data_IF_943610582060
#
_entry.id   IF_943610582060
#
_cell.length_a   1.000
_cell.length_b   1.000
_cell.length_c   1.000
_cell.angle_alpha   90.00
_cell.angle_beta   90.00
_cell.angle_gamma   90.00
#
_symmetry.space_group_name_H-M   'P 1'
#
loop_
_entity.id
_entity.type
_entity.pdbx_description
1 polymer ?
#
# COMPACT_ATOMS: atom_id res chain seq x y z
N UNK A 1 17.50 -8.15 7.84
CA UNK A 1 17.07 -8.63 6.61
C UNK A 1 17.70 -9.83 6.29
N UNK A 2 17.09 -10.82 5.80
CA UNK A 2 18.01 -12.23 5.27
C UNK A 2 19.31 -11.39 4.46
N UNK A 3 20.53 -12.48 4.29
CA UNK A 3 21.36 -12.30 3.87
C UNK A 3 21.36 -11.73 2.03
N UNK A 4 20.59 -12.19 1.30
CA UNK A 4 20.26 -12.23 -0.19
C UNK A 4 19.07 -11.68 -0.23
N UNK A 5 18.52 -10.41 1.09
CA UNK A 5 17.38 -9.36 0.51
C UNK A 5 17.88 -8.80 0.15
N UNK A 6 16.85 -7.79 -0.46
CA UNK A 6 17.25 -6.34 -1.41
C UNK A 6 15.86 -5.69 -1.27
N UNK A 7 16.20 -4.15 -1.03
CA UNK A 7 15.07 -3.04 -0.30
C UNK A 7 15.57 -1.65 -1.16
N UNK A 8 14.63 -1.40 -2.71
CA UNK A 8 14.28 -0.48 -2.67
C UNK A 8 13.26 0.43 -2.45
N UNK A 9 14.10 1.65 -2.12
CA UNK A 9 12.90 2.89 -1.17
C UNK A 9 12.95 3.83 -2.37
N UNK A 10 11.57 4.58 -2.04
CA UNK A 10 11.48 5.57 -3.19
C UNK A 10 10.65 6.36 -2.23
N UNK A 11 11.21 7.65 -2.40
CA UNK A 11 10.84 8.86 -1.64
C UNK A 11 10.76 10.23 -2.67
N UNK A 12 9.79 10.96 -2.65
CA UNK A 12 9.48 12.28 -3.45
C UNK A 12 10.30 13.45 -2.71
N UNK A 13 8.88 13.50 -1.50
CA UNK A 13 9.84 14.51 -1.26
C UNK A 13 11.39 14.93 -0.30
N UNK A 14 11.89 16.08 -0.92
CA UNK A 14 13.75 16.11 -1.05
C UNK A 14 13.71 15.95 0.73
N UNK A 15 13.35 16.52 1.03
CA UNK A 15 13.60 16.91 2.67
C UNK A 15 13.55 15.50 3.40
N UNK A 16 12.46 14.63 3.39
CA UNK A 16 12.18 13.41 3.76
C UNK A 16 13.29 12.41 3.09
N UNK A 17 13.36 12.54 1.72
CA UNK A 17 14.96 11.49 1.13
C UNK A 17 16.15 11.69 1.76
N UNK A 18 16.27 13.18 2.42
CA UNK A 18 17.86 12.97 3.04
C UNK A 18 17.11 12.42 4.50
N UNK A 19 16.50 12.19 4.96
CA UNK A 19 16.37 11.99 6.82
C UNK A 19 16.61 10.15 5.96
N UNK A 20 15.53 10.01 4.75
CA UNK A 20 15.73 8.33 4.68
C UNK A 20 17.65 7.73 4.44
N UNK A 21 18.03 8.73 3.86
CA UNK A 21 19.41 8.52 3.27
C UNK A 21 20.24 8.37 4.39
N UNK A 22 19.62 9.09 5.40
CA UNK A 22 20.73 9.20 6.75
C UNK A 22 20.76 7.96 7.88
N UNK A 23 18.79 7.30 7.85
CA UNK A 23 18.14 6.38 8.57
C UNK A 23 19.26 4.97 7.87
N UNK A 24 19.40 4.77 6.30
CA UNK A 24 19.90 3.70 5.89
C UNK A 24 21.29 3.35 5.14
N UNK A 25 21.89 4.10 6.02
CA UNK A 25 23.65 4.17 5.61
C UNK A 25 23.95 2.89 6.68
N UNK A 26 25.13 2.29 5.31
CA UNK A 26 25.63 1.06 6.09
C UNK A 26 24.95 -0.23 5.64
N UNK A 27 24.23 -0.51 4.68
CA UNK A 27 23.33 -1.74 3.88
C UNK A 27 23.51 -1.45 2.69
N UNK A 28 24.40 -2.57 1.97
CA UNK A 28 24.27 -2.44 0.50
C UNK A 28 23.65 -3.06 -0.11
N UNK A 29 22.20 -3.40 0.52
CA UNK A 29 21.26 -4.14 -0.25
C UNK A 29 20.23 -3.14 -0.11
N UNK A 30 20.39 -2.35 0.40
CA UNK A 30 19.44 -0.63 0.63
C UNK A 30 19.76 0.11 -0.52
N UNK A 31 19.07 0.39 -1.27
CA UNK A 31 18.94 1.70 -2.19
C UNK A 31 17.72 2.45 -1.92
N UNK A 32 17.63 3.89 -2.05
CA UNK A 32 16.57 4.79 -2.24
C UNK A 32 16.86 5.53 -3.61
N UNK A 33 15.96 5.96 -3.61
CA UNK A 33 16.04 6.70 -4.73
C UNK A 33 14.53 7.99 -4.29
N UNK A 34 15.27 9.74 -4.87
CA UNK A 34 13.91 10.17 -4.96
C UNK A 34 13.37 10.35 -6.10
N UNK A 35 12.33 9.63 -5.78
CA UNK A 35 11.73 9.23 -7.19
C UNK A 35 9.90 9.21 -6.89
N UNK A 36 8.97 9.52 -7.72
CA UNK A 36 7.88 9.06 -7.38
C UNK A 36 7.91 7.30 -7.39
N UNK A 37 7.32 6.91 -6.37
CA UNK A 37 7.46 5.41 -6.26
C UNK A 37 6.16 4.63 -7.22
N UNK A 38 5.05 4.94 -7.16
CA UNK A 38 4.30 4.68 -8.25
C UNK A 38 4.91 4.36 -9.45
N UNK A 39 5.47 5.37 -10.02
CA UNK A 39 6.14 5.25 -11.52
C UNK A 39 7.65 4.57 -11.34
N UNK A 40 8.26 4.62 -10.14
CA UNK A 40 9.18 4.41 -10.55
C UNK A 40 9.56 2.80 -10.04
N UNK A 41 8.75 2.17 -9.35
CA UNK A 41 8.37 0.61 -8.84
C UNK A 41 8.03 -0.32 -9.76
N UNK A 42 7.46 0.12 -10.74
CA UNK A 42 7.05 -0.98 -12.22
C UNK A 42 8.03 -0.91 -12.64
N UNK A 43 9.41 -0.24 -12.70
CA UNK A 43 10.67 -0.58 -13.28
C UNK A 43 11.61 -1.39 -12.90
N UNK A 44 11.26 -1.81 -11.53
CA UNK A 44 11.82 -2.96 -10.80
C UNK A 44 11.02 -4.55 -10.79
N UNK A 45 10.32 -3.96 -11.43
CA UNK A 45 9.64 -5.41 -11.77
C UNK A 45 9.43 -5.98 -13.12
N UNK A 46 9.48 -7.57 -13.19
CA UNK A 46 9.77 -8.40 -12.20
C UNK A 46 11.17 -8.17 -11.57
N UNK A 47 11.59 -8.68 -10.20
CA UNK A 47 13.13 -8.82 -9.76
C UNK A 47 13.54 -9.85 -10.03
N UNK A 48 14.67 -10.29 -10.49
CA UNK A 48 15.55 -11.37 -10.86
C UNK A 48 15.20 -12.22 -9.69
N UNK A 49 15.18 -12.41 -8.75
CA UNK A 49 15.23 -13.04 -7.90
C UNK A 49 13.63 -13.70 -7.78
N UNK A 50 12.34 -12.95 -8.61
CA UNK A 50 11.19 -13.88 -9.26
C UNK A 50 10.58 -14.17 -7.22
N UNK A 51 10.78 -13.21 -6.30
CA UNK A 51 9.67 -13.21 -5.15
C UNK A 51 10.47 -11.75 -4.28
N UNK A 52 9.20 -10.85 -4.08
CA UNK A 52 9.45 -9.45 -3.74
C UNK A 52 7.99 -9.50 -2.90
N UNK A 53 8.10 -8.29 -2.39
CA UNK A 53 7.16 -7.62 -1.73
C UNK A 53 7.37 -6.39 -1.88
N UNK A 54 5.51 -5.60 -2.30
CA UNK A 54 5.59 -4.25 -2.65
C UNK A 54 4.41 -3.12 -1.49
N UNK A 55 4.95 -2.77 -1.07
CA UNK A 55 4.25 -2.15 0.03
C UNK A 55 4.38 -0.71 -0.82
N UNK A 56 2.75 -0.08 -1.15
CA UNK A 56 2.30 1.14 -1.26
C UNK A 56 2.13 2.07 -0.18
N UNK A 57 2.66 3.11 0.51
CA UNK A 57 2.03 3.90 1.61
C UNK A 57 1.65 5.27 0.82
N UNK A 58 0.75 5.57 0.17
CA UNK A 58 1.04 7.18 -0.27
C UNK A 58 0.33 7.79 0.90
N UNK A 59 0.58 9.25 0.87
CA UNK A 59 -0.14 10.50 1.86
C UNK A 59 -1.44 10.52 2.11
N UNK A 60 -1.88 10.22 0.67
CA UNK A 60 -3.72 10.78 0.17
C UNK A 60 -4.14 12.31 0.76
N UNK A 61 -2.86 12.75 0.53
CA UNK A 61 -3.13 14.78 0.50
C UNK A 61 -4.29 15.16 -0.50
N UNK A 62 -4.33 13.86 -1.87
CA UNK A 62 -5.08 14.85 -2.79
C UNK A 62 -6.13 13.66 -3.24
N UNK A 63 -7.21 13.61 -3.58
CA UNK A 63 -7.92 12.69 -3.82
C UNK A 63 -7.63 11.55 -4.81
N UNK A 64 -6.72 12.17 -5.85
CA UNK A 64 -6.31 11.23 -7.20
C UNK A 64 -5.09 10.34 -6.55
N UNK A 65 -5.11 10.23 -5.51
CA UNK A 65 -4.18 9.56 -4.87
C UNK A 65 -4.54 7.79 -4.92
N UNK A 66 -5.86 7.72 -4.52
CA UNK A 66 -6.78 7.09 -4.09
C UNK A 66 -6.29 5.74 -5.77
N UNK A 67 -7.01 6.71 -6.82
CA UNK A 67 -6.83 6.10 -8.24
C UNK A 67 -5.39 5.94 -8.45
N UNK A 68 -4.48 6.54 -8.53
CA UNK A 68 -3.37 6.59 -8.75
C UNK A 68 -2.96 5.48 -7.86
N UNK A 69 -3.04 4.77 -6.99
CA UNK A 69 -2.70 3.80 -5.79
C UNK A 69 -3.04 2.33 -6.61
N UNK A 70 -4.43 2.53 -6.80
CA UNK A 70 -5.44 1.28 -7.39
C UNK A 70 -4.22 0.94 -8.82
N UNK A 71 -4.26 1.68 -9.90
CA UNK A 71 -3.89 1.66 -11.12
C UNK A 71 -2.53 1.39 -10.88
N UNK A 72 -1.40 1.71 -10.24
CA UNK A 72 -0.03 1.58 -9.81
C UNK A 72 0.11 0.01 -9.15
N UNK A 73 -0.85 -0.54 -8.78
CA UNK A 73 -0.76 -1.82 -7.88
C UNK A 73 -1.35 -2.66 -8.64
N UNK A 74 -2.33 -2.61 -9.71
CA UNK A 74 -2.68 -3.22 -10.37
C UNK A 74 -1.64 -3.25 -11.89
N UNK A 75 -1.09 -2.08 -12.12
CA UNK A 75 0.03 -1.93 -13.42
C UNK A 75 1.30 -3.09 -13.24
N UNK A 76 1.31 -3.13 -11.49
CA UNK A 76 2.71 -3.78 -11.19
C UNK A 76 2.01 -5.38 -10.62
N UNK A 77 1.02 -5.67 -10.98
CA UNK A 77 0.60 -7.14 -10.52
C UNK A 77 0.70 -7.76 -11.76
N UNK A 78 0.00 -6.97 -13.20
CA UNK A 78 0.31 -7.20 -13.92
C UNK A 78 1.56 -7.53 -14.78
N UNK A 79 2.70 -6.61 -14.37
CA UNK A 79 4.28 -7.16 -14.93
C UNK A 79 4.68 -8.39 -13.83
N UNK A 80 4.13 -8.63 -12.42
CA UNK A 80 4.70 -9.46 -11.80
C UNK A 80 3.95 -10.08 -10.73
N UNK A 81 2.56 -11.31 -11.38
CA UNK A 81 1.64 -11.67 -11.04
C UNK A 81 1.94 -12.35 -9.84
N UNK A 82 3.45 -12.93 -9.40
CA UNK A 82 3.35 -14.16 -8.54
C UNK A 82 4.00 -13.06 -7.25
N UNK A 83 4.19 -11.68 -7.20
CA UNK A 83 4.39 -10.71 -5.65
C UNK A 83 3.51 -10.74 -5.18
N UNK A 84 3.71 -10.86 -3.58
CA UNK A 84 2.96 -9.76 -3.09
C UNK A 84 2.86 -8.56 -2.74
N UNK A 85 1.22 -7.67 -2.56
CA UNK A 85 1.41 -6.43 -2.99
C UNK A 85 0.68 -6.32 -1.34
N UNK A 86 0.73 -4.76 -0.78
CA UNK A 86 -0.10 -4.09 0.16
C UNK A 86 -0.17 -2.78 -0.35
N UNK A 87 -1.51 -2.35 0.18
CA UNK A 87 -1.42 -0.77 -0.11
C UNK A 87 -2.02 -0.35 1.46
N UNK A 88 -1.32 0.38 2.10
CA UNK A 88 -1.86 0.77 3.12
C UNK A 88 -2.84 2.04 2.80
N UNK A 89 -4.00 2.21 3.47
CA UNK A 89 -4.80 3.47 3.31
C UNK A 89 -5.73 3.85 4.50
N UNK A 90 -6.16 5.23 4.42
CA UNK A 90 -6.53 5.36 5.67
C UNK A 90 -8.26 5.49 5.35
N UNK A 91 -9.18 4.99 6.43
CA UNK A 91 -10.73 5.34 6.16
C UNK A 91 -11.28 6.56 6.70
N UNK A 92 -10.82 7.85 5.67
CA UNK A 92 -11.42 8.54 5.94
C UNK A 92 -12.81 9.27 5.48
N UNK A 93 -13.49 8.86 4.33
CA UNK A 93 -14.21 8.56 3.62
C UNK A 93 -14.58 7.47 3.20
N UNK A 94 -15.34 6.83 3.36
CA UNK A 94 -16.22 4.95 3.71
C UNK A 94 -16.60 5.43 1.76
N UNK A 95 -17.29 5.71 1.17
CA UNK A 95 -17.59 6.06 -0.56
C UNK A 95 -16.62 5.89 -0.88
N UNK A 96 -15.10 6.77 -1.07
CA UNK A 96 -13.86 6.69 -1.94
C UNK A 96 -13.26 4.88 -1.41
N UNK A 97 -13.37 4.33 -0.24
CA UNK A 97 -12.84 3.29 0.43
C UNK A 97 -14.09 1.75 -0.73
N UNK A 98 -14.90 2.17 -0.71
CA UNK A 98 -15.91 1.33 -1.83
C UNK A 98 -15.73 1.02 -2.72
N UNK A 99 -15.68 2.22 -3.06
CA UNK A 99 -15.01 2.78 -4.82
C UNK A 99 -13.60 1.95 -5.01
N UNK A 100 -12.02 2.12 -4.09
CA UNK A 100 -11.24 1.43 -4.26
C UNK A 100 -11.28 -0.19 -4.35
N UNK A 101 -12.07 -0.62 -3.01
CA UNK A 101 -12.60 -2.41 -3.07
C UNK A 101 -13.08 -2.51 -4.64
N UNK A 102 -14.33 -2.19 -5.20
CA UNK A 102 -14.68 -2.49 -6.56
C UNK A 102 -14.00 -2.47 -7.56
N UNK A 103 -13.01 -1.37 -7.58
CA UNK A 103 -11.76 -1.28 -8.42
C UNK A 103 -10.53 -2.84 -8.65
N UNK A 104 -10.45 -3.00 -6.88
CA UNK A 104 -9.69 -4.24 -6.99
C UNK A 104 -10.65 -5.20 -7.55
N UNK A 105 -11.85 -5.43 -7.03
CA UNK A 105 -12.54 -6.70 -7.05
C UNK A 105 -12.63 -6.71 -9.07
N UNK A 106 -13.02 -5.83 -9.38
CA UNK A 106 -13.18 -5.39 -11.21
C UNK A 106 -11.79 -5.76 -11.76
N UNK A 107 -10.35 -5.97 -11.32
CA UNK A 107 -9.33 -5.89 -11.53
C UNK A 107 -8.97 -7.38 -12.25
N UNK A 108 -9.68 -7.88 -11.81
CA UNK A 108 -9.25 -9.57 -12.53
C UNK A 108 -7.92 -10.61 -11.54
N UNK A 109 -7.08 -9.57 -10.33
CA UNK A 109 -6.34 -9.82 -9.21
C UNK A 109 -7.62 -10.74 -8.43
N UNK A 110 -6.60 -11.75 -8.77
CA UNK A 110 -7.11 -13.13 -6.99
C UNK A 110 -6.50 -13.24 -6.09
N UNK A 111 -6.96 -13.40 -4.66
CA UNK A 111 -6.32 -13.48 -3.89
C UNK A 111 -5.97 -12.43 -3.09
N UNK A 112 -7.11 -11.40 -2.81
CA UNK A 112 -7.30 -9.85 -2.01
C UNK A 112 -7.63 -10.07 -0.99
N UNK A 113 -7.02 -9.56 0.33
CA UNK A 113 -7.47 -10.03 1.55
C UNK A 113 -7.49 -8.16 1.78
N UNK A 114 -8.65 -7.96 2.54
CA UNK A 114 -8.57 -6.36 3.43
C UNK A 114 -8.64 -6.72 5.06
N UNK A 115 -7.70 -5.77 5.22
CA UNK A 115 -7.67 -5.75 6.58
C UNK A 115 -8.03 -4.19 6.86
N UNK A 116 -9.08 -3.64 8.05
CA UNK A 116 -9.34 -2.63 8.70
C UNK A 116 -9.00 -2.25 10.08
N UNK A 117 -8.32 -2.04 10.46
CA UNK A 117 -8.49 -1.54 11.72
C UNK A 117 -9.37 0.37 12.23
N UNK A 118 -10.36 0.39 13.06
CA UNK A 118 -11.19 1.24 12.86
C UNK A 118 -11.05 2.00 14.90
N UNK A 119 -10.66 2.89 14.95
CA UNK A 119 -10.48 3.69 16.17
C UNK A 119 -11.66 4.26 16.62
N UNK A 120 -12.46 4.29 17.58
CA UNK A 120 -13.56 4.51 18.05
C UNK A 120 -13.81 6.56 17.83
N UNK A 121 -12.42 7.12 17.93
CA UNK A 121 -12.52 8.30 18.00
C UNK A 121 -13.09 9.17 16.21
N UNK A 122 -12.44 8.32 15.18
CA UNK A 122 -12.97 8.34 14.06
C UNK A 122 -14.40 7.99 13.07
N UNK A 123 -14.78 7.54 14.34
CA UNK A 123 -16.24 6.88 14.01
C UNK A 123 -17.75 7.46 14.24
N UNK A 124 -18.33 7.50 13.24
CA UNK A 124 -19.58 8.46 13.19
C UNK A 124 -20.37 8.43 14.55
N UNK A 125 -21.01 9.35 14.64
CA UNK A 125 -21.85 9.66 16.04
C UNK A 125 -22.60 8.20 16.69
N UNK A 126 -23.43 7.83 15.42
CA UNK A 126 -24.67 6.81 15.47
C UNK A 126 -23.81 5.33 15.65
N UNK A 127 -22.38 5.44 15.01
CA UNK A 127 -21.34 4.17 15.39
C UNK A 127 -21.17 3.38 16.43
N UNK A 128 -20.73 4.95 17.09
CA UNK A 128 -19.99 5.11 18.26
C UNK A 128 -21.14 4.79 20.08
N UNK A 129 -22.43 5.18 19.09
CA UNK A 129 -23.41 4.69 20.31
C UNK A 129 -23.32 2.85 20.41
N UNK A 130 -23.29 2.04 19.12
CA UNK A 130 -23.32 0.89 19.03
C UNK A 130 -22.09 -0.11 19.06
N UNK A 131 -20.90 0.24 18.95
CA UNK A 131 -19.80 -0.49 18.77
C UNK A 131 -18.89 -0.60 20.44
N UNK A 132 -20.21 -0.10 21.49
CA UNK A 132 -19.04 -0.49 23.29
C UNK A 132 -17.78 -0.11 23.18
N UNK A 133 -16.53 0.12 24.25
CA UNK A 133 -15.61 0.43 24.53
C UNK A 133 -14.47 0.03 23.31
N UNK A 134 -14.66 -0.98 22.68
CA UNK A 134 -13.27 -1.19 21.76
C UNK A 134 -13.59 -0.20 20.47
N UNK A 135 -12.63 0.11 19.60
CA UNK A 135 -12.59 0.21 18.07
C UNK A 135 -13.14 -1.58 17.34
N UNK A 136 -13.43 -1.29 16.27
CA UNK A 136 -13.71 -2.30 15.35
C UNK A 136 -12.46 -2.91 14.80
N UNK A 137 -12.43 -4.08 13.96
CA UNK A 137 -11.54 -4.54 13.33
C UNK A 137 -12.56 -5.50 12.25
N UNK A 138 -12.31 -5.24 11.01
CA UNK A 138 -12.95 -5.32 9.62
C UNK A 138 -11.92 -6.07 9.27
N UNK A 139 -11.60 -7.84 8.98
CA UNK A 139 -11.26 -8.58 8.14
C UNK A 139 -12.23 -9.15 7.22
N UNK A 140 -11.94 -8.96 5.32
CA UNK A 140 -12.48 -9.69 4.62
C UNK A 140 -11.68 -9.92 3.35
N UNK A 141 -11.59 -11.46 3.23
CA UNK A 141 -11.64 -11.70 1.91
C UNK A 141 -12.49 -11.01 -0.03
N UNK A 142 -11.39 -10.20 -0.21
CA UNK A 142 -12.26 -9.01 -1.53
C UNK A 142 -12.43 -9.90 -2.47
N UNK A 143 -11.28 -11.02 -2.79
CA UNK A 143 -11.23 -11.70 -4.26
C UNK A 143 -10.78 -13.03 -3.54
N UNK A 144 -11.26 -13.96 -4.20
CA UNK A 144 -11.01 -15.75 -3.83
C UNK A 144 -9.79 -15.79 -4.72
N UNK A 145 -9.69 -17.13 -4.86
CA UNK A 145 -9.17 -17.99 -5.95
C UNK A 145 -9.38 -18.13 -6.81
#
# INVERSE_FOLDING_TARGET
MQENGRLNLFELHPREFKNLLTNIRGDRRVKAFQADGFHACLSQLPPKERRGYVLMDPPYEVKQDYQTAVDALISAHKRFATGTYALCYPVVDRYRIKKLEQQFKASGIANIQLFELGVKEALPPLVKLLAGAGGFYRCEQLVAE
#
